data_IF_211553438110
#
_entry.id   IF_211553438110
#
_cell.length_a   1.000
_cell.length_b   1.000
_cell.length_c   1.000
_cell.angle_alpha   90.00
_cell.angle_beta   90.00
_cell.angle_gamma   90.00
#
_symmetry.space_group_name_H-M   'P 1'
#
loop_
_entity.id
_entity.type
_entity.pdbx_description
1 polymer ?
#
# COMPACT_ATOMS: atom_id res chain seq x y z
N UNK A 1 -6.65 7.10 -17.83
CA UNK A 1 -5.83 6.92 -16.74
C UNK A 1 -5.88 6.84 -15.63
N UNK A 2 -6.10 6.26 -14.88
CA UNK A 2 -6.16 6.33 -13.67
C UNK A 2 -5.51 7.09 -13.02
N UNK A 3 -5.79 8.23 -12.09
CA UNK A 3 -5.16 9.27 -11.49
C UNK A 3 -4.06 8.96 -10.38
N UNK A 4 -4.60 7.97 -9.96
CA UNK A 4 -4.69 7.46 -8.04
C UNK A 4 -3.10 6.43 -8.16
N UNK A 5 -2.14 6.96 -6.94
CA UNK A 5 -0.68 6.54 -6.35
C UNK A 5 -1.33 4.82 -6.05
N UNK A 6 -1.14 3.86 -6.41
CA UNK A 6 -1.17 2.51 -5.71
C UNK A 6 -0.74 2.33 -4.47
N UNK A 7 -1.45 1.60 -3.79
CA UNK A 7 -0.55 2.11 -1.70
C UNK A 7 -0.29 3.33 -1.42
N UNK A 8 -0.86 4.53 -1.95
CA UNK A 8 -0.76 5.74 -1.64
C UNK A 8 -0.03 6.14 0.02
N UNK A 9 -0.98 5.58 0.80
CA UNK A 9 -0.66 5.68 2.09
C UNK A 9 0.31 4.64 2.90
N UNK A 10 0.61 3.66 2.36
CA UNK A 10 1.89 2.50 2.84
C UNK A 10 3.16 3.75 2.14
N UNK A 11 2.83 3.80 1.04
CA UNK A 11 4.08 4.41 0.30
C UNK A 11 4.79 6.03 1.17
N UNK A 12 3.59 6.51 1.55
CA UNK A 12 3.86 8.14 1.85
C UNK A 12 4.29 7.66 3.08
N UNK A 13 4.07 6.71 4.25
CA UNK A 13 4.67 6.74 5.49
C UNK A 13 6.21 5.79 5.04
N UNK A 14 6.12 5.10 4.24
CA UNK A 14 7.67 4.65 3.86
C UNK A 14 8.46 5.46 3.90
N UNK A 15 8.56 6.35 2.74
CA UNK A 15 9.16 7.70 2.22
C UNK A 15 9.26 8.44 3.22
N UNK A 16 8.26 8.99 4.33
CA UNK A 16 8.69 10.05 5.16
C UNK A 16 9.67 9.10 6.16
N UNK A 17 9.42 7.88 6.57
CA UNK A 17 10.53 7.12 7.62
C UNK A 17 11.72 7.06 7.21
N UNK A 18 12.04 7.17 5.69
CA UNK A 18 13.24 6.98 5.18
C UNK A 18 14.00 8.18 5.31
N UNK A 19 12.82 9.40 5.28
CA UNK A 19 14.15 11.05 5.27
C UNK A 19 14.52 10.81 5.78
N UNK A 20 13.45 11.01 7.78
CA UNK A 20 13.49 10.29 8.87
C UNK A 20 14.99 9.80 9.24
N UNK A 21 15.14 8.74 8.77
CA UNK A 21 16.66 7.89 8.53
C UNK A 21 17.81 8.06 8.27
N UNK A 22 17.66 8.66 7.28
CA UNK A 22 18.55 9.84 6.66
C UNK A 22 18.97 11.09 7.08
N UNK A 23 18.11 11.68 8.11
CA UNK A 23 18.11 12.75 8.62
C UNK A 23 18.21 14.23 7.90
N UNK A 24 17.26 13.93 6.90
CA UNK A 24 17.35 14.87 5.59
C UNK A 24 16.26 15.63 6.01
N UNK A 25 15.80 17.25 5.53
CA UNK A 25 14.87 17.86 5.55
C UNK A 25 13.81 17.64 4.39
N UNK A 26 12.76 17.33 5.05
CA UNK A 26 11.65 17.47 4.29
C UNK A 26 10.95 18.03 3.07
N UNK A 27 11.81 18.90 2.74
CA UNK A 27 11.85 19.32 1.64
C UNK A 27 10.98 19.03 0.31
N UNK A 28 10.41 19.20 -0.54
CA UNK A 28 10.07 18.29 -1.64
C UNK A 28 10.67 17.80 -2.46
N UNK A 29 12.16 18.50 -2.73
CA UNK A 29 13.15 18.47 -3.53
C UNK A 29 13.44 16.19 -2.48
N UNK A 30 13.48 16.63 -1.68
CA UNK A 30 14.62 15.10 -1.09
C UNK A 30 12.71 14.59 -0.87
N UNK A 31 11.64 14.14 -0.82
CA UNK A 31 10.50 13.69 -1.15
C UNK A 31 11.05 13.04 -2.46
N UNK A 32 10.70 14.06 -3.44
CA UNK A 32 10.26 13.33 -4.43
C UNK A 32 11.76 12.74 -4.80
N UNK A 33 12.84 12.93 -4.24
CA UNK A 33 14.23 11.90 -5.43
C UNK A 33 13.63 10.94 -4.26
N UNK A 34 13.35 10.57 -2.72
CA UNK A 34 13.27 9.46 -2.18
C UNK A 34 12.30 8.41 -2.67
N UNK A 35 11.01 9.34 -3.31
CA UNK A 35 10.13 8.59 -3.70
C UNK A 35 10.35 8.03 -5.63
N UNK A 36 11.15 8.63 -5.95
CA UNK A 36 11.41 8.31 -7.56
C UNK A 36 12.88 7.01 -6.98
N UNK A 37 13.34 7.20 -5.99
CA UNK A 37 14.33 6.25 -5.93
C UNK A 37 13.49 4.45 -5.83
N UNK A 38 12.31 4.46 -4.75
CA UNK A 38 11.38 3.64 -4.18
C UNK A 38 10.23 3.46 -5.21
N UNK A 39 9.80 3.53 -5.79
CA UNK A 39 8.54 4.18 -6.53
C UNK A 39 8.86 5.08 -8.16
N UNK A 40 9.73 4.45 -8.52
CA UNK A 40 9.86 5.62 -9.82
C UNK A 40 8.61 5.53 -10.87
N UNK A 41 7.67 4.76 -11.06
CA UNK A 41 6.53 4.82 -11.52
C UNK A 41 5.64 5.79 -11.21
N UNK A 42 5.66 6.56 -9.98
CA UNK A 42 4.94 7.28 -9.55
C UNK A 42 4.98 8.66 -10.04
N UNK A 43 6.45 9.01 -10.27
CA UNK A 43 6.94 10.16 -9.99
C UNK A 43 6.42 11.50 -10.63
N UNK A 44 5.72 11.09 -11.94
CA UNK A 44 4.67 12.03 -12.61
C UNK A 44 3.61 12.39 -11.62
N UNK A 45 2.85 11.78 -10.78
CA UNK A 45 1.70 12.02 -9.86
C UNK A 45 2.12 12.51 -8.37
N UNK A 46 3.76 12.63 -8.23
CA UNK A 46 3.84 12.89 -7.35
C UNK A 46 4.82 14.56 -7.33
N UNK A 47 5.70 14.93 -8.34
CA UNK A 47 6.41 16.40 -8.91
C UNK A 47 5.64 17.93 -8.29
N UNK A 48 4.56 17.49 -8.55
CA UNK A 48 3.15 18.67 -8.35
C UNK A 48 1.99 18.54 -7.25
N UNK A 49 2.67 17.41 -6.20
CA UNK A 49 1.22 17.03 -5.47
C UNK A 49 1.56 17.88 -4.14
N UNK A 50 1.26 19.50 -3.98
CA UNK A 50 0.78 19.85 -2.91
C UNK A 50 0.73 19.47 -1.54
N UNK A 51 -0.32 18.78 -1.39
CA UNK A 51 -0.98 17.74 -0.37
C UNK A 51 0.10 17.01 0.28
N UNK A 52 0.75 16.50 -0.37
CA UNK A 52 1.76 15.24 0.03
C UNK A 52 2.97 15.88 0.68
N UNK A 53 3.44 16.98 0.13
CA UNK A 53 4.52 17.72 0.70
C UNK A 53 4.21 18.37 2.06
N UNK A 54 2.74 18.90 1.86
CA UNK A 54 2.30 19.36 3.20
C UNK A 54 1.82 18.54 4.23
N UNK A 55 1.63 17.53 4.16
CA UNK A 55 1.56 16.09 4.74
C UNK A 55 3.18 15.80 5.38
N UNK A 56 3.57 15.61 4.59
CA UNK A 56 5.23 15.11 4.97
C UNK A 56 5.70 16.34 5.85
N UNK A 57 5.65 17.62 5.61
CA UNK A 57 6.55 18.33 6.21
C UNK A 57 5.70 18.66 8.03
N UNK A 58 4.57 18.22 8.11
CA UNK A 58 3.74 18.60 9.26
C UNK A 58 4.21 17.23 9.99
N UNK A 59 4.16 15.73 9.15
CA UNK A 59 4.56 14.46 9.80
C UNK A 59 5.62 14.96 10.33
N UNK A 60 6.56 14.93 9.45
CA UNK A 60 7.78 14.49 9.76
C UNK A 60 8.44 15.29 10.56
N UNK A 61 7.84 16.69 10.97
CA UNK A 61 8.41 17.22 12.22
C UNK A 61 7.85 17.06 13.44
N UNK A 62 6.31 16.32 13.74
CA UNK A 62 5.69 15.82 14.63
C UNK A 62 5.92 14.49 14.97
N UNK A 63 7.10 13.65 14.37
CA UNK A 63 7.01 12.10 14.67
C UNK A 63 8.38 11.64 14.37
N UNK A 64 8.44 10.70 14.54
CA UNK A 64 10.23 9.98 14.79
C UNK A 64 9.66 8.49 13.76
N UNK A 65 10.85 8.07 13.66
CA UNK A 65 10.98 6.24 13.49
C UNK A 65 9.99 5.39 13.85
N UNK A 66 9.78 5.97 15.04
CA UNK A 66 9.07 5.08 15.73
C UNK A 66 7.33 5.39 15.70
N UNK A 67 7.31 5.94 15.36
CA UNK A 67 5.75 7.02 14.80
C UNK A 67 5.54 5.92 13.54
N UNK A 68 6.56 5.99 12.67
CA UNK A 68 6.60 5.36 11.30
C UNK A 68 6.03 4.15 11.49
N UNK A 69 7.18 3.61 12.19
CA UNK A 69 7.12 1.72 12.68
C UNK A 69 5.24 1.59 13.35
N UNK A 70 4.72 2.42 14.08
CA UNK A 70 3.40 1.76 14.26
C UNK A 70 2.12 2.75 13.39
N UNK A 71 2.50 3.61 12.78
CA UNK A 71 1.26 4.39 11.99
C UNK A 71 1.31 2.81 10.20
N UNK A 72 2.61 2.11 9.86
CA UNK A 72 2.91 1.29 8.94
C UNK A 72 1.72 -0.25 9.36
N UNK A 73 2.17 -0.39 11.07
CA UNK A 73 1.76 -1.39 11.35
C UNK A 73 -0.12 -1.23 11.38
N UNK A 74 -0.59 -0.05 11.48
CA UNK A 74 -1.82 0.29 11.64
C UNK A 74 -2.41 0.07 10.43
N UNK A 75 -2.07 0.70 9.09
CA UNK A 75 -2.19 0.96 7.89
C UNK A 75 -2.44 -0.75 7.40
N UNK A 76 -1.13 -1.72 7.84
CA UNK A 76 -1.31 -3.05 7.37
C UNK A 76 -2.38 -3.51 8.02
N UNK A 77 -2.28 -3.83 9.38
CA UNK A 77 -3.64 -4.25 9.76
C UNK A 77 -5.12 -4.08 9.17
N UNK A 78 -4.87 -2.89 8.96
CA UNK A 78 -6.57 -1.97 8.11
C UNK A 78 -6.70 -2.52 7.07
N UNK A 79 -5.36 -3.40 6.35
CA UNK A 79 -5.61 -3.27 4.76
C UNK A 79 -5.71 -4.97 4.99
N UNK A 80 -5.27 -5.67 5.90
CA UNK A 80 -5.82 -7.34 6.15
C UNK A 80 -6.73 -7.46 6.61
N UNK A 81 -7.72 -6.62 7.37
CA UNK A 81 -8.98 -7.10 7.91
C UNK A 81 -9.82 -6.29 6.29
N UNK A 82 -9.70 -5.27 5.49
CA UNK A 82 -10.46 -4.82 4.52
C UNK A 82 -10.18 -6.19 3.47
N UNK A 83 -8.40 -6.84 3.22
CA UNK A 83 -8.57 -8.20 2.50
C UNK A 83 -9.96 -9.14 2.73
N UNK A 84 -9.81 -9.70 4.10
CA UNK A 84 -10.09 -10.50 5.04
C UNK A 84 -11.89 -10.61 4.90
N UNK A 85 -12.34 -8.91 4.52
CA UNK A 85 -13.56 -8.81 4.65
C UNK A 85 -14.07 -9.59 2.97
N UNK A 86 -12.99 -8.82 1.95
CA UNK A 86 -13.48 -8.92 0.47
C UNK A 86 -13.33 -10.48 0.40
N UNK A 87 -12.85 -11.21 0.86
CA UNK A 87 -12.21 -13.01 1.05
C UNK A 87 -13.87 -13.65 1.63
N UNK A 88 -14.18 -13.26 2.47
CA UNK A 88 -15.72 -13.87 2.69
C UNK A 88 -16.77 -14.10 1.53
N UNK A 89 -17.05 -12.84 0.49
CA UNK A 89 -17.90 -13.84 -0.41
C UNK A 89 -17.29 -14.47 -1.64
N UNK A 90 -15.82 -14.77 -1.34
CA UNK A 90 -15.76 -15.69 -2.38
C UNK A 90 -14.80 -16.91 -1.85
N UNK A 91 -14.90 -17.44 -0.39
CA UNK A 91 -14.72 -18.47 0.20
C UNK A 91 -13.02 -18.30 0.41
N UNK A 92 -12.61 -17.53 0.63
CA UNK A 92 -11.01 -17.19 0.70
C UNK A 92 -10.65 -17.16 2.31
N UNK A 93 -9.45 -17.26 2.63
CA UNK A 93 -8.53 -16.74 3.97
C UNK A 93 -7.38 -15.67 3.01
N UNK A 94 -7.47 -14.42 3.60
CA UNK A 94 -6.20 -13.30 4.14
C UNK A 94 -5.59 -12.99 4.86
N UNK A 95 -4.35 -13.55 4.97
CA UNK A 95 -3.13 -13.04 5.75
C UNK A 95 -2.22 -12.30 5.52
N UNK A 96 -2.06 -11.33 6.32
CA UNK A 96 -0.21 -10.73 6.56
C UNK A 96 0.69 -11.54 6.12
N UNK A 97 2.00 -11.49 5.76
CA UNK A 97 2.90 -12.77 5.83
C UNK A 97 4.47 -11.67 5.78
N UNK A 98 4.24 -10.74 5.18
CA UNK A 98 5.46 -9.97 4.87
C UNK A 98 4.99 -8.46 5.45
N UNK A 99 6.03 -8.07 6.50
CA UNK A 99 6.00 -6.75 7.00
C UNK A 99 7.50 -6.24 7.07
N UNK A 100 7.93 -6.21 5.79
CA UNK A 100 9.16 -5.21 5.62
C UNK A 100 9.08 -3.53 5.69
N UNK A 101 9.61 -3.05 6.58
CA UNK A 101 9.63 -1.66 7.06
C UNK A 101 10.03 -0.76 5.93
N UNK A 102 10.86 -0.77 5.07
CA UNK A 102 11.12 -0.04 3.49
C UNK A 102 9.94 -0.78 2.35
N UNK A 103 9.58 -1.48 2.06
CA UNK A 103 8.80 -1.94 1.21
C UNK A 103 7.28 -1.89 1.63
N UNK A 104 6.33 -1.94 0.32
CA UNK A 104 5.20 -2.61 0.39
C UNK A 104 5.03 -3.80 1.07
N UNK A 105 4.10 -4.01 2.39
CA UNK A 105 3.67 -5.34 2.69
C UNK A 105 3.19 -6.16 1.80
N UNK A 106 3.49 -7.64 1.95
CA UNK A 106 2.59 -8.31 1.25
C UNK A 106 2.14 -9.68 1.74
N UNK A 107 0.92 -9.77 1.38
CA UNK A 107 -0.49 -10.29 1.76
C UNK A 107 -0.46 -11.99 0.87
N UNK A 108 -1.12 -12.86 1.87
CA UNK A 108 -1.54 -13.98 1.18
C UNK A 108 -2.96 -13.87 1.32
N UNK A 109 -3.34 -15.05 0.03
CA UNK A 109 -5.22 -15.24 0.04
C UNK A 109 -5.20 -16.98 -0.44
N UNK A 110 -5.51 -17.45 -0.02
CA UNK A 110 -5.50 -18.91 -0.19
C UNK A 110 -7.01 -19.12 -0.85
N UNK A 111 -6.86 -19.78 -1.66
CA UNK A 111 -8.24 -20.02 -2.70
C UNK A 111 -7.80 -21.91 -3.00
N UNK A 112 -9.13 -22.79 -2.94
CA UNK A 112 -9.39 -23.71 -3.69
C UNK A 112 -7.62 -24.49 -4.14
N UNK A 113 -7.06 -24.63 -3.47
CA UNK A 113 -5.73 -25.14 -3.80
C UNK A 113 -4.88 -24.16 -4.01
N UNK A 114 -4.89 -23.21 -4.50
CA UNK A 114 -4.46 -22.53 -5.13
C UNK A 114 -3.75 -20.96 -3.97
N UNK A 115 -2.30 -20.58 -4.07
CA UNK A 115 -2.07 -19.18 -3.06
C UNK A 115 -1.51 -18.07 -3.93
N UNK A 116 -2.15 -17.02 -3.96
CA UNK A 116 -1.39 -16.32 -4.60
C UNK A 116 -1.07 -15.13 -3.34
N UNK A 117 -0.09 -14.41 -3.75
CA UNK A 117 0.49 -13.28 -2.85
C UNK A 117 0.82 -12.08 -3.88
N UNK A 118 1.22 -10.71 -3.13
CA UNK A 118 1.33 -9.63 -3.51
C UNK A 118 0.85 -8.67 -2.51
N UNK A 119 1.14 -7.30 -3.15
CA UNK A 119 0.20 -6.16 -1.86
C UNK A 119 -1.02 -5.88 -1.73
N UNK A 120 -1.16 -5.13 -1.10
CA UNK A 120 -3.00 -5.02 -0.77
C UNK A 120 -3.25 -4.74 -2.19
N UNK A 121 -3.12 -3.62 -3.07
CA UNK A 121 -3.91 -3.47 -3.93
C UNK A 121 -4.48 -4.32 -5.27
N UNK A 122 -2.62 -5.51 -5.65
CA UNK A 122 -2.29 -6.17 -6.12
C UNK A 122 -3.48 -7.51 -5.79
N UNK A 123 -3.92 -7.84 -4.39
CA UNK A 123 -4.50 -8.91 -3.52
C UNK A 123 -6.30 -8.32 -4.79
N UNK A 124 -6.49 -6.80 -4.05
CA UNK A 124 -7.56 -6.81 -4.21
C UNK A 124 -8.11 -6.45 -5.38
N UNK A 125 -6.94 -6.37 -6.56
CA UNK A 125 -7.60 -6.84 -8.23
C UNK A 125 -7.76 -7.86 -7.99
N UNK A 126 -7.05 -8.87 -8.04
CA UNK A 126 -7.06 -10.17 -8.19
C UNK A 126 -8.26 -11.08 -7.80
N UNK A 127 -9.17 -10.18 -6.21
CA UNK A 127 -10.15 -10.71 -5.59
C UNK A 127 -11.17 -10.58 -6.25
N UNK A 128 -11.06 -9.14 -7.12
CA UNK A 128 -12.31 -8.56 -7.96
C UNK A 128 -12.07 -9.69 -9.34
N UNK A 129 -11.37 -9.84 -9.94
CA UNK A 129 -11.29 -10.64 -10.83
C UNK A 129 -11.61 -12.35 -10.88
N UNK A 130 -12.01 -12.87 -9.70
CA UNK A 130 -12.33 -14.20 -9.19
C UNK A 130 -13.72 -14.08 -9.27
N UNK A 131 -14.40 -12.71 -8.47
CA UNK A 131 -15.47 -12.43 -7.95
C UNK A 131 -16.71 -12.06 -9.18
N UNK A 132 -15.96 -11.50 -10.38
CA UNK A 132 -16.40 -11.42 -11.72
C UNK A 132 -17.16 -13.06 -12.72
N UNK A 133 -15.66 -13.85 -12.00
CA UNK A 133 -15.29 -15.08 -13.25
C UNK A 133 -16.79 -15.79 -12.22
N UNK A 134 -16.73 -15.61 -11.03
CA UNK A 134 -17.44 -16.58 -10.03
C UNK A 134 -19.06 -16.05 -10.75
N UNK A 135 -19.49 -14.62 -10.77
CA UNK A 135 -20.53 -14.25 -11.26
C UNK A 135 -20.85 -14.34 -12.78
N UNK A 136 -19.83 -15.00 -13.39
CA UNK A 136 -20.38 -15.36 -14.93
C UNK A 136 -20.89 -16.42 -15.08
N UNK A 137 -20.45 -17.58 -14.51
CA UNK A 137 -20.84 -18.83 -14.56
C UNK A 137 -21.56 -19.00 -14.26
N UNK A 138 -22.16 -18.48 -12.75
CA UNK A 138 -23.88 -18.40 -12.17
C UNK A 138 -24.54 -17.97 -13.32
N UNK A 139 -24.45 -17.10 -14.53
CA UNK A 139 -25.52 -16.83 -15.29
C UNK A 139 -25.30 -17.67 -16.62
N UNK A 140 -24.25 -18.76 -16.82
CA UNK A 140 -24.46 -19.71 -17.87
C UNK A 140 -25.12 -21.06 -17.23
N UNK A 141 -25.62 -20.68 -15.88
CA UNK A 141 -26.71 -21.70 -15.53
C UNK A 141 -27.91 -21.25 -15.46
#
# INVERSE_FOLDING_TARGET
MNKRIINYNEKKVIVARQIMILNMESAPENVITEWEKMYPKDIDRVRDNTELFDWMAKFIRNNNVKSCNALLARVRNKQEKILRTKCKYIGYGAKLVDCPKNELAKYIIFTRGKKYSGNYNSMCCMIGRIREDLRLKEKEQ
#
